data_IF_383445378314
#
_entry.id   IF_383445378314
#
_cell.length_a   1.000
_cell.length_b   1.000
_cell.length_c   1.000
_cell.angle_alpha   90.00
_cell.angle_beta   90.00
_cell.angle_gamma   90.00
#
_symmetry.space_group_name_H-M   'P 1'
#
loop_
_entity.id
_entity.type
_entity.pdbx_description
1 polymer ?
#
# COMPACT_ATOMS: atom_id res chain seq x y z
N UNK A 1 -26.21 23.90 -0.88
CA UNK A 1 -25.87 22.79 -0.05
C UNK A 1 -25.77 21.77 -1.04
N UNK A 2 -24.77 20.81 -1.55
CA UNK A 2 -24.82 19.47 -2.16
C UNK A 2 -24.23 18.45 -1.21
N UNK A 3 -25.22 17.44 -1.39
CA UNK A 3 -24.89 16.38 -0.94
C UNK A 3 -24.66 15.28 -2.14
N UNK A 4 -23.64 14.82 -1.83
CA UNK A 4 -23.48 13.85 -2.25
C UNK A 4 -22.56 12.49 -1.48
N UNK A 5 -23.51 11.64 -0.86
CA UNK A 5 -23.09 10.31 -0.29
C UNK A 5 -24.71 9.47 -0.78
N UNK A 6 -24.24 9.12 -1.63
CA UNK A 6 -25.52 7.60 -2.33
C UNK A 6 -24.45 6.32 -2.01
N UNK A 7 -23.99 5.92 -0.80
CA UNK A 7 -23.46 4.33 -1.16
C UNK A 7 -24.76 3.61 -0.24
N UNK A 8 -25.51 2.21 -1.53
CA UNK A 8 -26.24 1.18 -0.91
C UNK A 8 -27.76 1.76 -1.09
N UNK A 9 -28.31 0.98 -2.20
CA UNK A 9 -29.24 0.01 -2.10
C UNK A 9 -29.25 -1.19 -3.10
N UNK A 10 -29.17 -2.44 -2.94
CA UNK A 10 -29.70 -3.76 -3.24
C UNK A 10 -30.54 -4.04 -4.65
N UNK A 11 -29.82 -5.23 -4.73
CA UNK A 11 -31.02 -5.64 -6.39
C UNK A 11 -31.60 -6.94 -5.62
N UNK A 12 -32.86 -6.93 -5.87
CA UNK A 12 -33.80 -8.00 -4.97
C UNK A 12 -33.37 -9.11 -6.60
N UNK A 13 -33.92 -10.44 -5.69
CA UNK A 13 -34.36 -11.52 -6.62
C UNK A 13 -35.53 -11.55 -7.36
N UNK A 14 -36.38 -11.83 -8.41
CA UNK A 14 -37.25 -12.01 -9.10
C UNK A 14 -37.14 -13.63 -9.90
N UNK A 15 -37.77 -14.30 -9.06
CA UNK A 15 -38.37 -15.28 -9.63
C UNK A 15 -40.01 -15.48 -10.67
N UNK A 16 -39.64 -15.88 -11.65
CA UNK A 16 -41.06 -15.92 -12.26
C UNK A 16 -41.17 -17.30 -13.44
N UNK A 17 -42.18 -18.01 -13.24
CA UNK A 17 -42.69 -19.09 -13.66
C UNK A 17 -44.17 -18.57 -13.96
N UNK A 18 -44.81 -18.99 -15.55
CA UNK A 18 -45.07 -20.61 -15.66
C UNK A 18 -45.43 -21.13 -17.02
N UNK A 19 -45.28 -22.44 -16.67
CA UNK A 19 -46.01 -23.44 -17.39
C UNK A 19 -45.85 -23.14 -18.76
N UNK A 20 -45.62 -24.51 -19.64
CA UNK A 20 -46.53 -25.11 -20.13
C UNK A 20 -46.54 -27.41 -19.57
N UNK A 21 -47.75 -27.62 -19.86
CA UNK A 21 -48.25 -28.99 -19.52
C UNK A 21 -48.12 -29.98 -20.77
N UNK A 22 -47.84 -31.19 -20.49
CA UNK A 22 -48.53 -32.37 -21.67
C UNK A 22 -47.64 -33.54 -21.22
N UNK A 23 -47.50 -34.62 -21.20
CA UNK A 23 -48.90 -36.01 -20.72
C UNK A 23 -48.07 -37.17 -20.58
N UNK A 24 -49.12 -38.35 -19.94
CA UNK A 24 -48.79 -39.12 -20.12
C UNK A 24 -47.41 -40.34 -20.35
N UNK A 25 -47.19 -40.48 -19.09
CA UNK A 25 -47.16 -42.43 -18.94
C UNK A 25 -46.69 -43.71 -19.16
N UNK A 26 -45.92 -44.45 -18.10
CA UNK A 26 -45.74 -45.93 -18.03
C UNK A 26 -44.35 -45.68 -18.39
N UNK A 27 -43.89 -46.75 -16.76
CA UNK A 27 -43.11 -47.73 -16.79
C UNK A 27 -43.13 -49.05 -17.07
N UNK A 28 -42.64 -50.03 -17.20
CA UNK A 28 -41.31 -50.77 -16.61
C UNK A 28 -40.37 -51.47 -18.26
N UNK A 29 -39.12 -51.56 -17.69
CA UNK A 29 -38.55 -53.06 -17.91
C UNK A 29 -37.17 -53.50 -18.79
N UNK A 30 -36.29 -53.78 -18.19
CA UNK A 30 -35.27 -54.78 -18.38
C UNK A 30 -34.07 -54.56 -19.52
N UNK A 31 -33.14 -54.91 -18.51
CA UNK A 31 -31.04 -55.35 -18.68
C UNK A 31 -31.07 -55.84 -20.02
N UNK A 32 -29.95 -55.14 -20.96
CA UNK A 32 -28.97 -56.08 -21.65
C UNK A 32 -27.40 -55.74 -21.58
N UNK A 33 -26.50 -56.70 -21.45
CA UNK A 33 -25.17 -56.41 -20.81
C UNK A 33 -24.37 -56.04 -22.66
N UNK A 34 -23.32 -55.54 -22.25
CA UNK A 34 -22.37 -55.89 -23.18
C UNK A 34 -21.36 -54.88 -22.78
N UNK A 35 -20.17 -55.16 -23.19
CA UNK A 35 -18.59 -55.29 -22.34
C UNK A 35 -17.52 -54.39 -23.49
N UNK A 36 -16.83 -53.79 -23.06
CA UNK A 36 -15.17 -53.53 -23.72
C UNK A 36 -15.23 -52.07 -24.54
N UNK A 37 -14.33 -50.75 -24.92
CA UNK A 37 -13.49 -51.25 -23.62
C UNK A 37 -13.02 -49.70 -23.56
N UNK A 38 -12.17 -49.52 -22.52
CA UNK A 38 -11.34 -48.39 -21.81
C UNK A 38 -11.05 -47.34 -22.92
N UNK A 39 -11.50 -46.22 -23.14
CA UNK A 39 -11.07 -44.87 -24.14
C UNK A 39 -10.56 -44.39 -22.79
N UNK A 40 -9.75 -43.93 -22.34
CA UNK A 40 -8.89 -42.71 -21.84
C UNK A 40 -9.25 -41.78 -22.35
N UNK A 41 -10.02 -40.90 -21.33
CA UNK A 41 -10.07 -39.13 -22.00
C UNK A 41 -8.43 -38.75 -21.57
N UNK A 42 -8.39 -38.96 -23.12
CA UNK A 42 -7.04 -38.07 -23.44
C UNK A 42 -7.67 -36.50 -23.30
N UNK A 43 -7.28 -35.83 -22.02
CA UNK A 43 -7.43 -34.59 -21.53
C UNK A 43 -7.17 -33.82 -22.48
N UNK A 44 -7.30 -33.38 -23.48
CA UNK A 44 -6.77 -32.03 -24.11
C UNK A 44 -6.68 -30.67 -23.59
N UNK A 45 -5.12 -30.87 -22.95
CA UNK A 45 -5.10 -29.71 -22.22
C UNK A 45 -5.28 -28.47 -23.74
N UNK A 46 -6.17 -27.87 -23.60
CA UNK A 46 -6.18 -26.91 -24.33
C UNK A 46 -5.21 -26.00 -23.71
N UNK A 47 -4.07 -25.53 -24.56
CA UNK A 47 -2.94 -24.74 -24.37
C UNK A 47 -3.34 -23.22 -24.07
N UNK A 48 -3.28 -23.13 -23.25
CA UNK A 48 -4.19 -21.75 -22.33
C UNK A 48 -2.97 -20.53 -22.87
N UNK A 49 -3.76 -19.89 -23.81
CA UNK A 49 -3.20 -18.70 -24.81
C UNK A 49 -2.01 -18.27 -23.39
N UNK A 50 -0.75 -18.02 -23.77
CA UNK A 50 0.23 -16.97 -23.51
C UNK A 50 -0.06 -15.90 -22.20
N UNK A 51 -0.70 -15.77 -21.13
CA UNK A 51 -0.85 -15.16 -20.28
C UNK A 51 -0.43 -13.86 -20.44
N UNK A 52 -1.15 -12.90 -21.08
CA UNK A 52 -0.68 -11.51 -21.08
C UNK A 52 -0.05 -10.36 -20.21
N UNK A 53 1.02 -10.44 -20.20
CA UNK A 53 1.74 -10.27 -18.64
C UNK A 53 1.33 -8.43 -18.51
N UNK A 54 0.41 -8.53 -17.46
CA UNK A 54 -0.30 -7.67 -17.44
C UNK A 54 0.97 -6.55 -16.69
N UNK A 55 0.94 -4.81 -16.96
CA UNK A 55 2.23 -4.29 -16.30
C UNK A 55 1.66 -3.32 -15.81
N UNK A 56 0.55 -3.73 -14.89
CA UNK A 56 0.05 -2.24 -13.91
C UNK A 56 0.40 -2.04 -12.86
N UNK A 57 1.66 -2.85 -12.25
CA UNK A 57 2.61 -2.63 -11.24
C UNK A 57 3.80 -1.09 -11.83
N UNK A 58 4.25 -1.33 -13.31
CA UNK A 58 4.45 -0.36 -14.32
C UNK A 58 3.77 0.82 -14.26
N UNK A 59 2.72 1.11 -14.83
CA UNK A 59 1.92 2.21 -14.31
C UNK A 59 1.47 2.78 -13.33
N UNK A 60 1.52 2.22 -12.24
CA UNK A 60 1.86 2.81 -11.01
C UNK A 60 2.60 3.49 -10.89
N UNK A 61 4.45 2.78 -10.93
CA UNK A 61 5.66 3.19 -10.49
C UNK A 61 5.37 4.54 -11.14
N UNK A 62 5.19 4.45 -12.69
CA UNK A 62 5.46 5.53 -13.52
C UNK A 62 4.82 7.19 -13.24
N UNK A 63 3.42 6.44 -12.70
CA UNK A 63 2.42 7.55 -11.90
C UNK A 63 3.14 8.24 -10.72
N UNK A 64 3.76 6.98 -10.19
CA UNK A 64 4.05 8.07 -8.50
C UNK A 64 5.32 8.66 -8.71
N UNK A 65 6.20 8.33 -9.97
CA UNK A 65 7.29 8.78 -10.19
C UNK A 65 7.22 9.83 -10.75
N UNK A 66 6.29 10.10 -11.97
CA UNK A 66 6.04 11.21 -12.43
C UNK A 66 5.39 12.37 -11.76
N UNK A 67 4.33 12.10 -10.53
CA UNK A 67 3.64 13.03 -9.98
C UNK A 67 5.00 13.29 -8.78
N UNK A 68 6.06 12.38 -8.22
CA UNK A 68 7.07 13.04 -7.14
C UNK A 68 8.01 13.83 -7.96
N UNK A 69 8.04 13.53 -9.37
CA UNK A 69 8.75 14.28 -9.70
C UNK A 69 8.12 15.94 -10.36
N UNK A 70 6.85 16.09 -10.43
CA UNK A 70 6.26 16.89 -10.54
C UNK A 70 6.18 17.71 -9.09
N UNK A 71 5.96 17.28 -8.31
CA UNK A 71 5.99 18.03 -6.74
C UNK A 71 7.20 18.42 -6.04
N UNK A 72 8.11 17.77 -6.75
CA UNK A 72 9.19 18.23 -6.55
C UNK A 72 10.15 19.32 -7.10
N UNK A 73 9.57 19.23 -8.28
CA UNK A 73 9.93 20.29 -9.26
C UNK A 73 8.87 21.76 -8.63
N UNK A 74 8.14 21.42 -8.59
CA UNK A 74 6.93 22.80 -7.99
C UNK A 74 7.99 23.45 -6.93
N UNK A 75 8.12 22.55 -5.78
CA UNK A 75 8.65 22.64 -4.58
C UNK A 75 10.13 23.52 -4.98
N UNK A 76 10.65 23.19 -5.59
CA UNK A 76 12.04 23.76 -6.02
C UNK A 76 11.95 25.05 -6.76
N UNK A 77 11.17 25.08 -7.31
CA UNK A 77 10.31 26.87 -8.32
C UNK A 77 9.59 27.60 -6.73
N UNK A 78 9.04 27.40 -5.95
CA UNK A 78 8.15 27.70 -4.76
C UNK A 78 9.82 28.17 -4.36
N UNK A 79 10.87 27.34 -3.73
CA UNK A 79 11.92 27.69 -2.80
C UNK A 79 12.68 28.65 -3.37
N UNK A 80 12.94 28.90 -4.77
CA UNK A 80 14.02 29.31 -5.48
C UNK A 80 13.11 30.76 -5.74
N UNK A 81 12.06 31.50 -5.35
CA UNK A 81 11.35 32.82 -5.30
C UNK A 81 11.98 33.11 -4.19
N UNK A 82 11.59 32.83 -3.27
CA UNK A 82 11.95 32.90 -1.84
C UNK A 82 13.82 33.10 -1.30
N UNK A 83 14.21 31.91 -1.88
CA UNK A 83 15.63 32.37 -1.92
C UNK A 83 16.41 33.47 -2.77
N UNK A 84 15.87 34.04 -3.51
CA UNK A 84 16.27 34.93 -4.06
C UNK A 84 15.87 35.99 -3.65
N UNK A 85 14.52 36.04 -3.27
CA UNK A 85 13.93 37.51 -1.95
C UNK A 85 15.04 37.86 -1.36
N UNK A 86 15.58 36.63 -0.34
CA UNK A 86 16.71 36.96 0.63
C UNK A 86 18.05 37.39 0.52
N UNK A 87 17.91 37.61 -0.93
CA UNK A 87 19.25 37.66 -1.21
C UNK A 87 19.39 39.59 -1.11
N UNK A 88 20.42 39.92 -0.28
CA UNK A 88 20.13 41.56 -0.41
C UNK A 88 20.80 42.30 -1.34
N UNK A 89 20.17 43.24 -2.28
CA UNK A 89 20.72 44.18 -3.01
C UNK A 89 22.21 44.89 -2.75
N UNK A 90 23.19 45.07 -3.78
CA UNK A 90 24.06 45.65 -3.65
C UNK A 90 25.05 46.73 -2.44
N UNK A 91 23.85 47.35 -2.01
CA UNK A 91 23.81 48.59 -1.14
C UNK A 91 23.19 48.06 0.35
N UNK A 92 22.31 47.68 0.52
CA UNK A 92 21.90 47.45 2.07
C UNK A 92 22.42 46.28 2.63
N UNK A 93 23.05 46.56 4.00
CA UNK A 93 23.79 45.59 4.38
C UNK A 93 22.96 44.41 5.24
N UNK A 94 23.27 43.12 5.60
CA UNK A 94 22.58 41.99 5.56
C UNK A 94 21.59 42.02 7.17
N UNK A 95 22.36 43.21 8.00
CA UNK A 95 21.45 43.38 8.42
C UNK A 95 20.21 43.83 9.29
N UNK A 96 20.58 44.94 7.93
CA UNK A 96 18.83 45.67 7.56
C UNK A 96 17.96 45.16 6.28
N UNK A 97 18.43 43.87 5.60
CA UNK A 97 17.44 43.21 4.65
C UNK A 97 16.54 42.39 5.16
N UNK A 98 15.42 42.40 5.94
CA UNK A 98 14.39 41.55 6.23
C UNK A 98 13.30 41.81 4.82
N UNK A 99 13.40 40.17 4.62
CA UNK A 99 12.09 40.34 3.22
C UNK A 99 11.05 40.10 4.41
N UNK A 100 9.64 41.10 3.77
CA UNK A 100 8.89 40.96 4.66
C UNK A 100 8.22 39.53 4.49
N UNK A 101 7.84 38.79 5.69
CA UNK A 101 7.91 37.33 5.89
C UNK A 101 6.55 37.57 6.77
N UNK A 102 5.77 36.87 6.49
CA UNK A 102 4.33 36.48 7.09
C UNK A 102 4.34 35.12 7.79
N UNK A 103 4.48 34.90 8.83
CA UNK A 103 5.00 33.59 9.15
C UNK A 103 3.93 32.71 9.51
N UNK A 104 2.39 33.09 9.55
CA UNK A 104 1.42 32.06 9.73
C UNK A 104 0.78 31.51 8.12
N UNK A 105 1.37 32.79 7.17
CA UNK A 105 0.75 32.27 5.54
C UNK A 105 2.17 31.66 4.68
N UNK A 106 3.19 31.29 5.76
CA UNK A 106 4.81 30.69 5.28
C UNK A 106 4.72 29.73 5.82
N UNK A 107 3.97 29.53 6.90
CA UNK A 107 4.05 28.31 7.53
C UNK A 107 2.65 27.51 7.18
N UNK A 108 1.82 27.41 6.52
CA UNK A 108 0.54 27.09 5.89
C UNK A 108 1.83 26.54 4.28
N UNK A 109 2.03 27.78 3.81
CA UNK A 109 2.38 26.91 2.52
C UNK A 109 3.65 25.96 2.99
N UNK A 110 4.31 26.27 4.19
CA UNK A 110 5.40 24.70 3.95
C UNK A 110 4.92 23.91 4.28
N UNK A 111 3.70 23.77 5.52
CA UNK A 111 2.95 22.57 5.04
C UNK A 111 2.49 22.05 4.73
N UNK A 112 1.74 21.93 3.41
CA UNK A 112 1.06 22.16 2.43
C UNK A 112 2.21 21.59 1.33
N UNK A 113 3.60 22.37 0.96
CA UNK A 113 4.33 21.89 0.19
C UNK A 113 5.54 20.61 0.76
N UNK A 114 5.18 20.45 2.04
CA UNK A 114 5.83 19.35 3.14
C UNK A 114 4.43 17.89 2.85
N UNK A 115 3.40 17.88 2.67
CA UNK A 115 2.18 17.11 2.63
C UNK A 115 2.13 16.14 1.30
N UNK A 116 2.50 17.50 -0.14
CA UNK A 116 2.50 16.86 -1.30
C UNK A 116 3.89 16.49 -1.51
N UNK A 117 5.14 16.41 -0.99
CA UNK A 117 6.19 15.94 -1.47
C UNK A 117 6.35 14.52 -0.40
N UNK A 118 5.96 14.55 0.60
CA UNK A 118 5.87 13.03 1.85
C UNK A 118 4.65 11.62 1.00
N UNK A 119 3.76 12.97 0.70
CA UNK A 119 3.06 12.00 0.10
C UNK A 119 3.12 11.68 -1.06
N UNK A 120 3.82 11.82 -2.37
CA UNK A 120 4.36 11.97 -3.28
C UNK A 120 5.63 10.65 -3.58
N UNK A 121 6.35 11.17 -2.29
CA UNK A 121 7.39 9.82 -1.82
C UNK A 121 6.97 8.50 -1.70
N UNK A 122 5.83 8.64 -0.53
CA UNK A 122 4.90 7.45 -0.49
C UNK A 122 4.60 6.25 -1.68
N UNK A 123 3.63 7.19 -2.48
CA UNK A 123 3.47 6.97 -4.20
C UNK A 123 4.10 6.34 -4.68
N UNK A 124 5.37 7.09 -4.66
CA UNK A 124 6.73 6.69 -5.51
C UNK A 124 7.28 5.54 -4.96
N UNK A 125 7.23 4.74 -3.44
CA UNK A 125 8.09 3.99 -2.75
C UNK A 125 7.33 2.95 -2.90
N UNK A 126 5.79 3.02 -2.63
CA UNK A 126 4.32 1.72 -3.08
C UNK A 126 4.73 1.63 -4.30
N UNK A 127 4.93 2.58 -5.31
CA UNK A 127 4.79 1.82 -6.44
C UNK A 127 6.02 0.95 -6.84
N UNK A 128 7.21 1.41 -6.06
CA UNK A 128 8.74 0.90 -6.59
C UNK A 128 8.78 -0.44 -5.49
N UNK A 129 7.67 -0.78 -4.60
CA UNK A 129 7.70 -1.88 -3.86
C UNK A 129 6.96 -2.71 -4.65
N UNK A 130 6.04 -2.37 -5.04
CA UNK A 130 5.29 -3.38 -6.10
C UNK A 130 5.97 -3.49 -7.48
N UNK A 131 6.33 -3.01 -7.64
CA UNK A 131 7.38 -2.93 -9.28
C UNK A 131 8.36 -4.00 -8.72
N UNK A 132 8.84 -4.26 -8.10
CA UNK A 132 9.85 -5.08 -7.19
C UNK A 132 9.87 -6.03 -6.96
N UNK A 133 8.30 -6.50 -6.52
CA UNK A 133 7.66 -7.56 -5.92
C UNK A 133 6.95 -8.30 -7.08
N UNK A 134 7.14 -7.69 -8.50
CA UNK A 134 5.94 -7.96 -9.72
C UNK A 134 4.96 -8.26 -9.21
N UNK A 135 4.15 -7.08 -8.08
CA UNK A 135 3.03 -7.56 -8.08
C UNK A 135 2.25 -6.71 -8.94
N UNK A 136 1.13 -7.70 -9.62
CA UNK A 136 -0.33 -6.80 -10.23
C UNK A 136 -1.34 -7.23 -10.03
N UNK A 137 -1.65 -7.46 -9.13
CA UNK A 137 -3.13 -7.79 -8.17
C UNK A 137 -3.07 -8.31 -6.70
N UNK A 138 -4.04 -8.20 -6.42
CA UNK A 138 -4.71 -8.69 -5.21
C UNK A 138 -4.23 -10.22 -4.92
N UNK A 139 -4.05 -11.06 -5.70
CA UNK A 139 -3.67 -12.63 -5.57
C UNK A 139 -2.22 -12.37 -5.05
N UNK A 140 -1.35 -11.38 -5.98
CA UNK A 140 -0.04 -11.66 -6.18
C UNK A 140 0.30 -11.54 -4.15
N UNK A 141 -0.45 -10.38 -4.04
CA UNK A 141 -0.28 -9.13 -2.83
C UNK A 141 -0.29 -10.72 -1.61
N UNK A 142 -1.46 -11.54 -1.74
CA UNK A 142 -1.94 -12.25 -0.91
C UNK A 142 -1.30 -13.65 -0.89
N UNK A 143 -0.82 -13.55 -2.29
CA UNK A 143 0.72 -14.74 -2.47
C UNK A 143 1.83 -14.31 -1.48
N UNK A 144 2.25 -13.05 -1.64
CA UNK A 144 3.32 -12.98 -0.47
C UNK A 144 3.09 -12.73 0.50
N UNK A 145 1.86 -12.16 1.11
CA UNK A 145 1.05 -11.96 2.52
C UNK A 145 1.49 -12.90 2.95
N UNK A 146 1.26 -14.26 2.21
CA UNK A 146 1.42 -15.82 3.12
C UNK A 146 2.71 -16.47 3.27
N UNK A 147 3.29 -16.16 1.95
CA UNK A 147 4.80 -16.85 1.85
C UNK A 147 5.86 -15.82 2.94
N UNK A 148 5.73 -14.23 2.92
CA UNK A 148 6.20 -13.68 4.18
C UNK A 148 5.54 -13.75 5.20
N UNK A 149 4.50 -14.26 5.77
CA UNK A 149 4.38 -15.16 7.22
C UNK A 149 4.91 -16.79 7.46
N UNK A 150 5.26 -17.46 6.32
CA UNK A 150 5.94 -18.62 6.40
C UNK A 150 7.03 -18.41 6.41
N UNK A 151 7.80 -17.46 5.34
CA UNK A 151 9.28 -17.03 5.47
C UNK A 151 9.96 -16.15 7.00
N UNK A 152 9.21 -15.34 7.29
CA UNK A 152 9.62 -15.01 8.82
C UNK A 152 9.14 -15.48 9.67
N UNK A 153 8.52 -15.95 10.28
CA UNK A 153 8.12 -16.94 10.92
C UNK A 153 9.02 -18.41 11.13
N UNK A 154 9.47 -18.69 9.81
CA UNK A 154 10.42 -19.70 10.10
C UNK A 154 12.11 -20.10 10.24
N UNK A 155 12.75 -18.17 10.80
CA UNK A 155 14.04 -18.25 11.10
C UNK A 155 14.45 -17.70 11.65
N UNK A 156 13.61 -16.25 12.16
CA UNK A 156 14.14 -15.58 13.27
C UNK A 156 12.99 -15.26 14.61
N UNK A 157 14.18 -15.57 15.81
CA UNK A 157 13.17 -15.47 17.10
C UNK A 157 12.72 -14.23 17.12
N UNK A 158 11.46 -14.27 17.89
CA UNK A 158 10.80 -12.71 18.66
C UNK A 158 12.18 -11.71 19.48
N UNK A 159 13.12 -12.31 19.66
CA UNK A 159 14.02 -11.74 20.25
C UNK A 159 15.27 -11.02 19.37
N UNK A 160 15.34 -11.69 18.38
CA UNK A 160 16.20 -10.98 17.18
C UNK A 160 15.63 -10.21 16.41
N UNK A 161 14.41 -10.36 16.14
CA UNK A 161 13.21 -9.02 15.75
C UNK A 161 13.49 -7.75 16.35
N UNK A 162 12.83 -8.10 18.20
CA UNK A 162 13.22 -6.83 19.21
C UNK A 162 14.27 -5.81 19.02
N UNK A 163 15.18 -6.93 18.96
CA UNK A 163 16.60 -6.29 18.90
C UNK A 163 17.11 -5.36 17.37
N UNK A 164 16.91 -5.79 16.05
CA UNK A 164 16.85 -5.20 14.90
C UNK A 164 16.12 -4.16 15.19
N UNK A 165 14.59 -4.18 15.60
CA UNK A 165 13.87 -3.29 15.52
C UNK A 165 14.46 -1.99 16.65
N UNK A 166 15.27 -2.47 17.94
CA UNK A 166 15.65 -1.43 18.64
C UNK A 166 16.35 -0.54 17.97
N UNK A 167 17.97 -1.47 17.39
CA UNK A 167 18.53 -0.42 16.80
C UNK A 167 18.53 0.05 15.61
N UNK A 168 17.06 -0.45 14.67
CA UNK A 168 16.83 0.58 13.89
C UNK A 168 16.00 2.04 14.48
N UNK A 169 15.37 1.88 15.49
CA UNK A 169 14.72 2.77 16.22
C UNK A 169 15.93 3.75 16.57
N UNK A 170 16.76 3.35 17.49
CA UNK A 170 18.60 4.03 18.13
C UNK A 170 18.83 4.52 16.66
N UNK A 171 19.43 3.99 15.66
CA UNK A 171 19.43 4.77 14.17
C UNK A 171 18.80 5.71 13.74
N UNK A 172 17.10 5.89 13.83
CA UNK A 172 16.43 7.02 13.54
C UNK A 172 16.29 7.89 14.55
N UNK A 173 16.24 7.78 15.77
CA UNK A 173 16.07 8.67 16.51
C UNK A 173 17.39 9.43 17.29
N UNK A 174 18.09 8.49 17.08
CA UNK A 174 19.68 8.34 18.16
C UNK A 174 19.75 8.09 19.26
N UNK A 175 21.04 8.08 20.22
CA UNK A 175 20.82 7.94 21.35
C UNK A 175 20.57 8.51 22.25
N UNK A 176 20.05 9.57 22.29
CA UNK A 176 19.27 9.93 22.95
C UNK A 176 17.52 9.61 23.50
N UNK A 177 16.82 8.97 22.74
CA UNK A 177 15.44 8.51 22.61
C UNK A 177 16.13 7.33 23.45
N UNK A 178 17.17 6.12 23.02
CA UNK A 178 17.69 5.26 23.45
C UNK A 178 17.90 5.64 25.44
N UNK A 179 18.93 6.50 25.56
CA UNK A 179 18.73 6.41 26.83
C UNK A 179 17.19 7.11 27.82
N UNK A 180 16.29 7.29 27.57
CA UNK A 180 15.08 7.53 27.50
C UNK A 180 14.34 6.57 27.80
N UNK A 181 14.39 5.81 26.79
CA UNK A 181 13.68 4.42 27.30
C UNK A 181 14.19 3.13 27.89
N UNK A 182 15.73 3.95 27.87
CA UNK A 182 16.30 2.42 29.02
C UNK A 182 15.92 3.21 30.68
N UNK A 183 15.77 4.35 30.69
CA UNK A 183 15.34 4.87 32.22
C UNK A 183 14.22 4.64 32.26
N UNK A 184 12.95 4.75 31.51
CA UNK A 184 11.70 4.18 31.62
C UNK A 184 11.10 2.93 31.99
N UNK A 185 12.20 1.55 31.43
CA UNK A 185 12.32 0.70 31.52
C UNK A 185 12.89 0.39 33.05
N UNK A 186 13.50 1.02 33.34
CA UNK A 186 14.44 0.57 34.90
C UNK A 186 13.81 1.40 35.77
N UNK A 187 12.86 2.60 35.40
CA UNK A 187 11.85 2.83 36.51
C UNK A 187 10.43 1.66 36.70
N UNK A 188 10.53 1.27 35.30
CA UNK A 188 9.05 0.43 35.89
C UNK A 188 9.33 -0.85 36.19
N UNK A 189 10.89 -0.97 36.29
CA UNK A 189 11.37 -2.43 37.12
C UNK A 189 11.04 -2.26 38.55
N UNK A 190 11.71 -1.07 38.86
CA UNK A 190 11.77 -0.50 40.51
C UNK A 190 10.57 -0.55 40.62
N UNK A 191 9.41 0.23 40.25
CA UNK A 191 8.11 0.32 40.75
C UNK A 191 7.48 -1.03 40.82
N UNK A 192 7.31 -1.72 39.98
CA UNK A 192 7.08 -3.45 39.92
C UNK A 192 7.42 -4.17 41.69
N UNK A 193 8.74 -3.80 41.81
CA UNK A 193 9.24 -4.38 43.01
C UNK A 193 8.79 -3.68 44.30
N UNK A 194 8.54 -2.33 44.36
CA UNK A 194 7.68 -1.83 45.22
C UNK A 194 6.47 -2.29 45.27
N UNK A 195 5.70 -2.97 44.40
CA UNK A 195 4.31 -3.60 44.08
C UNK A 195 3.92 -4.58 45.13
N UNK A 196 5.36 -5.68 44.87
CA UNK A 196 5.13 -6.59 45.92
C UNK A 196 5.62 -6.62 47.41
#
# INVERSE_FOLDING_TARGET
MLSFLGWGSSSKSDANTPKHQDNASTKPDQSSSQLSPAATPTSTQLAQPPATKDTTNLKLLVGGMAFFAFSVFITRRAHIKKRIACIPPFYTSSMFHQPQANGAMEAFEALNLATINVMSFGMMTAGGIMYMLDVNGVDDMRRIMRGGLEGAAAGKSDEELEKEVTDWVASVLGDRFEKQLEKERAKKRELGELKE
#
